data_IF_491530906587
#
_entry.id   IF_491530906587
#
_cell.length_a   1.000
_cell.length_b   1.000
_cell.length_c   1.000
_cell.angle_alpha   90.00
_cell.angle_beta   90.00
_cell.angle_gamma   90.00
#
_symmetry.space_group_name_H-M   'P 1'
#
loop_
_entity.id
_entity.type
_entity.pdbx_description
1 polymer ?
#
# COMPACT_ATOMS: atom_id res chain seq x y z
N UNK A 1 -31.41 -22.13 4.19
CA UNK A 1 -30.89 -20.85 3.92
C UNK A 1 -29.27 -21.23 3.37
N UNK A 2 -28.67 -21.91 2.22
CA UNK A 2 -27.34 -21.92 1.73
C UNK A 2 -26.86 -20.40 1.78
N UNK A 3 -26.14 -20.16 2.53
CA UNK A 3 -25.31 -18.98 2.58
C UNK A 3 -24.99 -18.62 1.22
N UNK A 4 -25.17 -17.25 0.78
CA UNK A 4 -25.07 -16.92 -0.73
C UNK A 4 -23.29 -16.80 -0.89
N UNK A 5 -22.79 -17.59 -1.46
CA UNK A 5 -21.67 -17.69 -1.99
C UNK A 5 -20.97 -16.53 -2.49
N UNK A 6 -20.25 -15.94 -1.24
CA UNK A 6 -19.41 -14.24 -1.46
C UNK A 6 -18.29 -14.64 -2.06
N UNK A 7 -18.77 -14.49 -3.45
CA UNK A 7 -16.62 -14.67 -4.37
C UNK A 7 -15.49 -13.75 -4.22
N UNK A 8 -15.98 -12.15 -3.53
CA UNK A 8 -14.92 -11.74 -3.42
C UNK A 8 -14.96 -11.03 -1.78
N UNK A 9 -14.75 -10.45 -1.03
CA UNK A 9 -14.42 -9.53 0.23
C UNK A 9 -13.11 -8.80 -0.08
N UNK A 10 -14.15 -7.61 -0.35
CA UNK A 10 -13.17 -6.29 -0.25
C UNK A 10 -12.92 -5.78 1.14
N UNK A 11 -12.27 -5.39 1.73
CA UNK A 11 -11.53 -5.18 2.95
C UNK A 11 -11.04 -3.59 3.25
N UNK A 12 -11.65 -2.64 3.03
CA UNK A 12 -11.43 -1.20 3.60
C UNK A 12 -10.37 -1.07 4.85
N UNK A 13 -9.44 -0.24 4.90
CA UNK A 13 -8.61 -0.14 5.70
C UNK A 13 -8.95 1.37 6.20
N UNK A 14 -9.37 1.88 7.82
CA UNK A 14 -9.11 2.78 7.93
C UNK A 14 -8.71 3.47 8.87
N UNK A 15 -8.13 4.40 9.12
CA UNK A 15 -7.46 5.29 10.17
C UNK A 15 -7.82 6.47 10.17
N UNK A 16 -9.08 7.35 10.89
CA UNK A 16 -9.01 9.01 10.50
C UNK A 16 -9.80 9.28 9.52
N UNK A 17 -10.29 8.22 8.98
CA UNK A 17 -10.66 8.52 7.97
C UNK A 17 -12.37 8.96 7.35
N UNK A 18 -13.49 9.65 8.54
CA UNK A 18 -14.51 9.84 8.25
C UNK A 18 -14.86 11.11 7.11
N UNK A 19 -13.97 11.62 7.32
CA UNK A 19 -14.10 12.70 5.72
C UNK A 19 -13.76 12.62 4.45
N UNK A 20 -12.99 11.27 4.30
CA UNK A 20 -12.50 10.69 3.06
C UNK A 20 -13.10 9.02 2.57
N UNK A 21 -13.47 8.14 3.33
CA UNK A 21 -14.18 7.04 3.27
C UNK A 21 -15.20 6.61 2.46
N UNK A 22 -16.43 7.89 2.26
CA UNK A 22 -16.90 7.85 0.88
C UNK A 22 -17.11 8.21 -0.43
N UNK A 23 -15.42 8.53 -0.44
CA UNK A 23 -15.05 8.06 -1.77
C UNK A 23 -14.84 6.58 -2.47
N UNK A 24 -14.47 6.35 -1.61
CA UNK A 24 -14.08 4.60 -1.94
C UNK A 24 -15.55 3.74 -1.83
N UNK A 25 -16.62 4.12 -0.56
CA UNK A 25 -17.25 3.10 -0.60
C UNK A 25 -18.67 3.50 -1.85
N UNK A 26 -18.68 4.74 -2.15
CA UNK A 26 -19.63 5.38 -3.35
C UNK A 26 -19.21 4.01 -4.21
N UNK A 27 -17.50 4.33 -4.44
CA UNK A 27 -17.01 3.92 -5.88
C UNK A 27 -17.08 2.05 -6.14
N UNK A 28 -17.21 2.24 -4.74
CA UNK A 28 -17.55 0.17 -4.14
C UNK A 28 -18.63 -0.28 -4.79
N UNK A 29 -20.06 0.89 -4.63
CA UNK A 29 -21.23 1.04 -4.88
C UNK A 29 -21.29 0.48 -6.46
N UNK A 30 -20.37 1.21 -7.47
CA UNK A 30 -20.45 1.84 -8.65
C UNK A 30 -19.56 0.55 -9.25
N UNK A 31 -18.97 -0.52 -8.87
CA UNK A 31 -18.72 -1.85 -9.45
C UNK A 31 -19.11 -2.28 -10.18
N UNK A 32 -18.67 -2.53 -11.83
CA UNK A 32 -19.39 -3.47 -12.92
C UNK A 32 -18.88 -4.71 -13.10
N UNK A 33 -19.43 -4.99 -12.15
CA UNK A 33 -19.46 -6.60 -11.76
C UNK A 33 -20.53 -7.45 -11.28
N UNK A 34 -20.64 -8.87 -11.87
CA UNK A 34 -22.23 -9.36 -11.60
C UNK A 34 -22.02 -10.11 -10.67
N UNK A 35 -20.28 -10.67 -10.11
CA UNK A 35 -19.59 -11.25 -8.66
C UNK A 35 -20.42 -11.37 -7.40
N UNK A 36 -21.00 -11.87 -7.14
CA UNK A 36 -21.47 -11.12 -5.41
C UNK A 36 -20.30 -11.06 -4.08
N UNK A 37 -20.24 -10.43 -4.08
CA UNK A 37 -19.22 -9.57 -3.09
C UNK A 37 -19.91 -8.95 -1.50
N UNK A 38 -18.41 -8.47 -0.88
CA UNK A 38 -19.12 -8.16 0.56
C UNK A 38 -17.73 -7.03 0.58
N UNK A 39 -18.50 -5.58 1.30
CA UNK A 39 -17.55 -4.29 1.52
C UNK A 39 -17.21 -4.31 3.03
N UNK A 40 -16.03 -4.68 3.74
CA UNK A 40 -15.92 -5.08 4.87
C UNK A 40 -14.93 -3.43 5.37
N UNK A 41 -15.57 -2.87 6.08
CA UNK A 41 -14.50 -1.64 6.59
C UNK A 41 -13.98 -2.22 8.29
N UNK A 42 -12.55 -1.84 8.03
CA UNK A 42 -11.60 -2.37 9.43
C UNK A 42 -11.12 -1.08 9.57
N UNK A 43 -11.97 -0.23 10.71
CA UNK A 43 -11.67 0.86 11.57
C UNK A 43 -11.06 0.80 12.66
N UNK A 44 -10.20 2.20 13.15
CA UNK A 44 -9.65 2.19 14.13
C UNK A 44 -9.26 3.89 14.54
N UNK A 45 -9.97 4.15 13.80
CA UNK A 45 -9.92 5.86 13.90
C UNK A 45 -11.12 6.38 15.37
N UNK A 46 -10.86 7.42 15.80
CA UNK A 46 -11.54 8.25 17.04
C UNK A 46 -12.78 9.46 16.31
N UNK A 47 -12.71 9.37 15.25
CA UNK A 47 -12.92 10.53 14.26
C UNK A 47 -14.54 10.14 14.16
N UNK A 48 -15.43 9.09 14.48
CA UNK A 48 -17.02 8.93 13.78
C UNK A 48 -17.48 7.89 12.88
N UNK A 49 -15.72 7.54 12.21
CA UNK A 49 -16.00 6.47 10.80
C UNK A 49 -17.32 5.35 10.98
N UNK A 50 -16.62 5.33 12.14
CA UNK A 50 -17.99 4.04 12.40
C UNK A 50 -18.97 4.20 12.33
N UNK A 51 -19.47 5.08 13.00
CA UNK A 51 -21.03 5.31 13.23
C UNK A 51 -21.36 5.88 11.77
N UNK A 52 -20.44 6.47 11.35
CA UNK A 52 -21.09 7.11 9.61
C UNK A 52 -21.57 6.00 9.00
N UNK A 53 -20.42 4.91 8.52
CA UNK A 53 -20.16 3.56 7.87
C UNK A 53 -21.71 2.96 8.27
N UNK A 54 -22.27 2.79 9.30
CA UNK A 54 -23.02 2.21 9.93
C UNK A 54 -24.48 2.70 9.52
N UNK A 55 -24.64 4.10 9.32
CA UNK A 55 -25.64 5.09 9.18
C UNK A 55 -25.91 5.03 7.70
N UNK A 56 -24.72 5.07 6.85
CA UNK A 56 -24.91 6.32 5.55
C UNK A 56 -24.76 4.60 4.54
N UNK A 57 -24.39 3.63 4.83
CA UNK A 57 -23.55 2.31 4.26
C UNK A 57 -23.77 1.12 5.02
N UNK A 58 -25.54 0.84 5.14
CA UNK A 58 -25.97 -0.66 6.01
C UNK A 58 -25.75 -1.32 5.39
N UNK A 59 -25.40 -1.86 4.31
CA UNK A 59 -24.89 -2.87 3.82
C UNK A 59 -23.13 -3.16 3.87
N UNK A 60 -22.56 -2.39 4.20
CA UNK A 60 -21.25 -2.49 4.17
C UNK A 60 -21.00 -3.10 6.21
N UNK A 61 -19.95 -4.34 5.77
CA UNK A 61 -19.60 -4.78 6.98
C UNK A 61 -18.86 -3.84 8.03
N UNK A 62 -19.16 -3.73 9.35
CA UNK A 62 -17.92 -2.11 9.75
C UNK A 62 -17.29 -3.39 10.87
N UNK A 63 -16.07 -3.32 11.25
CA UNK A 63 -15.65 -3.90 12.54
C UNK A 63 -14.81 -2.79 12.66
N UNK A 64 -14.85 -1.82 14.40
CA UNK A 64 -14.34 -1.14 14.50
C UNK A 64 -13.98 -1.53 16.12
N UNK A 65 -12.11 -0.85 15.98
CA UNK A 65 -11.51 -1.18 17.16
C UNK A 65 -11.08 0.23 17.89
N UNK A 66 -11.54 0.21 19.39
CA UNK A 66 -11.48 1.50 19.98
C UNK A 66 -9.09 1.70 20.47
N UNK A 67 -8.70 0.82 19.69
CA UNK A 67 -7.19 0.62 19.95
C UNK A 67 -6.49 0.64 18.17
N UNK A 68 -6.14 1.76 18.21
CA UNK A 68 -5.07 1.82 16.77
C UNK A 68 -4.86 0.71 16.46
N UNK A 69 -4.72 0.26 15.17
CA UNK A 69 -4.79 -0.52 14.31
C UNK A 69 -3.47 0.35 13.54
N UNK A 70 -2.46 -1.37 13.70
CA UNK A 70 -1.80 -0.39 12.25
C UNK A 70 -1.78 -1.78 11.23
N UNK A 71 -1.67 -1.36 10.23
CA UNK A 71 -1.60 -2.00 8.58
C UNK A 71 -1.57 -3.44 8.66
N UNK A 72 -0.75 -4.32 9.21
CA UNK A 72 -1.04 -5.76 9.47
C UNK A 72 -1.74 -5.97 10.20
N UNK A 73 -2.11 -5.70 11.49
CA UNK A 73 -3.28 -5.90 12.26
C UNK A 73 -4.71 -5.95 11.52
N UNK A 74 -4.50 -4.31 11.22
CA UNK A 74 -6.00 -4.31 10.78
C UNK A 74 -6.04 -5.45 9.27
N UNK A 75 -5.04 -5.77 8.30
CA UNK A 75 -5.31 -6.42 7.02
C UNK A 75 -5.84 -7.74 7.57
N UNK A 76 -4.72 -8.26 8.69
CA UNK A 76 -5.17 -9.55 9.37
C UNK A 76 -6.45 -9.81 10.00
N UNK A 77 -7.21 -8.20 10.84
CA UNK A 77 -8.77 -8.58 11.19
C UNK A 77 -9.55 -8.64 9.76
N UNK A 78 -9.84 -7.83 8.48
CA UNK A 78 -10.11 -8.15 7.76
C UNK A 78 -9.80 -9.75 6.73
N UNK A 79 -9.15 -10.28 6.48
CA UNK A 79 -9.18 -11.26 6.46
C UNK A 79 -9.93 -12.48 7.06
N UNK A 80 -9.33 -12.31 8.71
CA UNK A 80 -10.59 -12.82 9.54
C UNK A 80 -11.99 -13.22 9.65
N UNK A 81 -12.70 -12.23 9.38
CA UNK A 81 -13.60 -11.41 8.76
C UNK A 81 -14.08 -11.81 7.81
N UNK A 82 -13.66 -12.37 6.25
CA UNK A 82 -13.89 -12.06 5.26
C UNK A 82 -14.66 -13.06 5.08
N UNK A 83 -15.55 -13.31 3.95
CA UNK A 83 -16.48 -14.01 3.45
C UNK A 83 -16.09 -14.87 2.23
N UNK A 84 -15.07 -14.05 1.34
CA UNK A 84 -15.12 -14.24 0.23
C UNK A 84 -14.11 -15.31 -0.35
N UNK A 85 -14.11 -15.63 -1.37
CA UNK A 85 -12.99 -17.13 -1.90
C UNK A 85 -11.61 -16.26 -2.00
N UNK A 86 -11.91 -14.78 -2.60
CA UNK A 86 -11.02 -13.60 -2.84
C UNK A 86 -11.03 -12.73 -1.83
N UNK A 87 -9.94 -11.88 -1.36
CA UNK A 87 -9.67 -10.89 -0.38
C UNK A 87 -8.88 -9.90 -1.10
N UNK A 88 -9.61 -8.64 -1.50
CA UNK A 88 -9.17 -7.78 -1.57
C UNK A 88 -8.61 -6.34 -0.72
N UNK A 89 -7.73 -5.75 -1.14
CA UNK A 89 -7.70 -4.45 -0.23
C UNK A 89 -7.53 -3.33 -0.52
N UNK A 90 -8.22 -2.14 -0.21
CA UNK A 90 -8.07 -0.82 -0.66
C UNK A 90 -7.74 0.08 0.84
N UNK A 91 -7.19 0.97 0.82
CA UNK A 91 -7.26 1.94 1.95
C UNK A 91 -8.60 3.15 1.62
N UNK A 92 -8.25 3.68 2.95
CA UNK A 92 -9.76 4.56 2.71
C UNK A 92 -9.83 5.62 1.84
N UNK A 93 -8.25 6.11 1.14
CA UNK A 93 -8.12 7.30 0.50
C UNK A 93 -8.08 6.81 -1.09
N UNK A 94 -8.29 5.01 -1.50
CA UNK A 94 -7.81 4.50 -2.71
C UNK A 94 -9.28 4.63 -3.29
N UNK A 95 -9.32 5.09 -4.27
CA UNK A 95 -10.74 4.93 -5.04
C UNK A 95 -10.77 4.45 -6.14
N UNK A 96 -11.66 3.53 -6.15
CA UNK A 96 -11.07 2.26 -7.45
C UNK A 96 -11.79 3.00 -8.80
N UNK A 97 -11.18 2.30 -9.95
CA UNK A 97 -11.93 2.37 -11.06
C UNK A 97 -13.37 1.23 -10.96
N UNK A 98 -14.49 1.65 -12.01
CA UNK A 98 -15.74 1.09 -11.81
C UNK A 98 -15.20 -0.56 -12.14
N UNK A 99 -14.46 -0.98 -12.95
CA UNK A 99 -14.18 -2.22 -13.35
C UNK A 99 -12.89 -2.66 -12.39
N UNK A 100 -12.50 -1.98 -11.38
CA UNK A 100 -10.94 -2.78 -10.46
C UNK A 100 -11.57 -4.29 -10.08
N UNK A 101 -12.74 -4.39 -9.93
CA UNK A 101 -13.28 -5.67 -9.14
C UNK A 101 -13.45 -6.50 -9.42
N UNK A 102 -13.80 -6.43 -11.10
CA UNK A 102 -14.17 -7.32 -12.24
C UNK A 102 -12.65 -7.90 -12.50
N UNK A 103 -11.90 -7.23 -13.04
CA UNK A 103 -10.76 -7.18 -13.55
C UNK A 103 -9.69 -7.83 -12.72
N UNK A 104 -9.67 -8.13 -11.54
CA UNK A 104 -9.10 -8.82 -10.20
C UNK A 104 -9.63 -9.89 -10.27
N UNK A 105 -11.26 -10.02 -10.44
CA UNK A 105 -11.77 -11.71 -10.29
C UNK A 105 -11.53 -12.42 -11.73
N UNK A 106 -11.69 -11.70 -12.86
CA UNK A 106 -10.81 -12.05 -14.23
C UNK A 106 -9.04 -12.74 -14.15
N UNK A 107 -8.87 -12.13 -13.05
CA UNK A 107 -7.42 -12.98 -13.00
C UNK A 107 -7.08 -14.08 -12.03
N UNK A 108 -7.65 -13.80 -11.40
CA UNK A 108 -7.91 -14.79 -9.97
C UNK A 108 -8.44 -16.23 -11.17
N UNK A 109 -9.86 -16.03 -11.66
CA UNK A 109 -10.19 -16.85 -12.17
C UNK A 109 -9.66 -17.62 -13.42
N UNK A 110 -8.63 -16.89 -13.90
CA UNK A 110 -7.52 -17.42 -15.08
C UNK A 110 -6.10 -18.06 -14.15
N UNK A 111 -6.07 -18.38 -12.78
CA UNK A 111 -5.36 -18.72 -12.31
C UNK A 111 -4.39 -18.21 -11.34
N UNK A 112 -4.36 -17.11 -11.36
CA UNK A 112 -3.38 -16.34 -10.83
C UNK A 112 -4.00 -16.20 -8.76
N UNK A 113 -3.28 -16.30 -7.80
CA UNK A 113 -3.22 -16.26 -6.75
C UNK A 113 -3.05 -15.09 -6.01
N UNK A 114 -2.23 -14.01 -6.13
CA UNK A 114 -2.17 -12.62 -6.19
C UNK A 114 -2.12 -11.97 -7.35
N UNK A 115 -3.04 -11.24 -7.16
CA UNK A 115 -3.44 -9.76 -8.35
C UNK A 115 -3.12 -8.50 -7.72
N UNK A 116 -2.21 -7.89 -8.38
CA UNK A 116 -1.11 -6.21 -8.45
C UNK A 116 -2.83 -5.73 -9.46
N UNK A 117 -1.79 -4.01 -9.48
CA UNK A 117 -2.71 -3.56 -10.12
C UNK A 117 -1.90 -2.06 -10.38
N UNK A 118 -2.23 -1.34 -10.96
CA UNK A 118 -1.27 0.20 -10.92
C UNK A 118 -2.38 1.52 -10.31
N UNK A 119 -1.77 2.22 -9.65
CA UNK A 119 -1.61 3.22 -8.90
C UNK A 119 -1.63 4.21 -9.57
N UNK A 120 -3.28 5.56 -9.47
CA UNK A 120 -2.82 6.61 -10.28
C UNK A 120 -2.93 7.79 -9.38
N UNK A 121 -2.87 8.90 -10.21
CA UNK A 121 -2.86 10.36 -8.74
C UNK A 121 -4.04 10.55 -8.91
N UNK A 122 -4.89 10.81 -7.29
CA UNK A 122 -6.25 11.03 -7.53
C UNK A 122 -6.16 12.58 -7.33
N UNK A 123 -5.57 13.17 -6.92
CA UNK A 123 -5.43 14.67 -7.15
C UNK A 123 -4.19 15.36 -7.69
N UNK A 124 -4.46 15.85 -8.93
CA UNK A 124 -3.61 15.65 -10.47
C UNK A 124 -3.46 17.43 -9.91
N UNK A 125 -4.00 17.82 -9.18
CA UNK A 125 -4.34 19.71 -8.84
C UNK A 125 -3.17 19.91 -8.20
N UNK A 126 -2.79 19.01 -7.22
CA UNK A 126 -2.01 19.71 -6.03
C UNK A 126 -0.18 19.01 -6.27
N UNK A 127 0.08 20.30 -6.49
CA UNK A 127 1.89 19.94 -6.68
C UNK A 127 2.25 19.38 -5.64
N UNK A 128 2.02 19.21 -4.52
CA UNK A 128 2.61 17.91 -2.92
C UNK A 128 2.35 16.75 -3.77
N UNK A 129 0.89 16.83 -3.65
CA UNK A 129 0.33 15.33 -4.10
C UNK A 129 0.81 14.74 -5.44
N UNK A 130 0.90 15.33 -6.36
CA UNK A 130 1.61 14.86 -7.54
C UNK A 130 2.96 14.42 -7.20
N UNK A 131 3.51 15.47 -6.71
CA UNK A 131 5.83 14.79 -6.45
C UNK A 131 5.07 13.49 -5.30
N UNK A 132 4.23 13.01 -4.45
CA UNK A 132 4.24 11.93 -3.57
C UNK A 132 3.91 11.38 -4.25
N UNK A 133 3.17 11.49 -5.62
CA UNK A 133 2.67 9.85 -6.34
C UNK A 133 3.74 9.70 -6.73
N UNK A 134 4.15 10.66 -7.70
CA UNK A 134 5.65 10.18 -7.87
C UNK A 134 6.88 9.72 -7.03
N UNK A 135 6.93 9.93 -5.71
CA UNK A 135 7.20 9.42 -5.05
C UNK A 135 7.44 8.01 -4.42
N UNK A 136 6.46 7.71 -4.50
CA UNK A 136 5.55 6.54 -3.95
C UNK A 136 5.14 5.48 -4.57
N UNK A 137 4.62 5.79 -5.82
CA UNK A 137 3.78 5.08 -6.71
C UNK A 137 4.60 4.78 -8.52
N UNK A 138 5.78 5.50 -8.34
CA UNK A 138 6.50 5.95 -10.11
C UNK A 138 6.90 4.46 -10.29
N UNK A 139 6.53 3.35 -9.97
CA UNK A 139 7.10 2.03 -10.03
C UNK A 139 5.04 0.93 -10.41
N UNK A 140 4.28 1.46 -9.90
CA UNK A 140 3.01 1.38 -10.05
C UNK A 140 1.93 2.13 -10.88
N UNK A 141 3.01 2.92 -12.06
CA UNK A 141 2.02 3.76 -12.71
C UNK A 141 1.01 2.84 -13.82
N UNK A 142 0.11 3.07 -14.46
CA UNK A 142 -0.88 2.15 -15.35
C UNK A 142 0.08 2.15 -16.96
N UNK A 143 0.95 1.44 -16.41
CA UNK A 143 1.76 0.93 -17.86
C UNK A 143 2.48 -0.35 -17.42
N UNK A 144 2.07 -1.06 -18.49
CA UNK A 144 2.38 -2.96 -18.47
C UNK A 144 3.87 -3.40 -17.67
N UNK A 145 5.11 -2.27 -18.96
CA UNK A 145 6.50 -3.00 -18.75
C UNK A 145 6.27 -2.36 -17.41
N UNK A 146 6.26 -1.53 -16.60
CA UNK A 146 6.59 -1.35 -15.23
C UNK A 146 6.45 -2.08 -14.57
N UNK A 147 5.33 -3.29 -14.56
CA UNK A 147 4.68 -4.03 -13.74
C UNK A 147 5.45 -5.04 -13.99
N UNK A 148 6.14 -5.36 -14.90
CA UNK A 148 7.01 -6.44 -15.23
C UNK A 148 8.01 -6.95 -14.40
N UNK A 149 8.97 -5.34 -14.28
CA UNK A 149 10.01 -4.87 -13.75
C UNK A 149 10.25 -5.36 -11.90
N UNK A 150 9.54 -5.51 -11.50
CA UNK A 150 9.35 -5.28 -9.93
C UNK A 150 9.68 -6.88 -9.42
N UNK A 151 10.50 -6.82 -8.58
CA UNK A 151 11.22 -8.28 -8.14
C UNK A 151 10.33 -8.82 -6.84
N UNK A 152 9.17 -7.70 -6.49
CA UNK A 152 8.70 -7.68 -5.22
C UNK A 152 7.10 -6.89 -5.79
N UNK A 153 6.16 -7.58 -6.18
CA UNK A 153 5.01 -7.77 -7.16
C UNK A 153 3.81 -6.80 -5.77
N UNK A 154 3.39 -5.34 -5.89
CA UNK A 154 2.47 -4.63 -5.26
C UNK A 154 0.95 -5.14 -5.35
N UNK A 155 0.78 -6.62 -4.85
CA UNK A 155 -0.37 -7.69 -4.77
C UNK A 155 -1.46 -6.98 -4.03
N UNK A 156 -2.63 -6.22 -4.73
CA UNK A 156 -3.75 -6.07 -3.15
C UNK A 156 -4.71 -7.15 -3.13
N UNK A 157 -4.64 -8.03 -3.93
CA UNK A 157 -5.55 -9.11 -3.64
C UNK A 157 -5.11 -10.32 -3.88
N UNK A 158 -5.49 -11.49 -3.00
CA UNK A 158 -5.36 -12.77 -2.91
C UNK A 158 -6.24 -13.94 -2.96
N UNK A 159 -6.00 -15.06 -3.48
CA UNK A 159 -7.12 -16.40 -2.97
C UNK A 159 -7.01 -16.46 -1.49
N UNK A 160 -8.03 -16.81 -0.97
CA UNK A 160 -8.04 -17.66 0.61
C UNK A 160 -7.00 -18.45 0.18
N UNK A 161 -6.91 -19.26 -0.38
CA UNK A 161 -5.50 -20.64 -0.17
C UNK A 161 -4.15 -19.56 0.45
N UNK A 162 -3.81 -18.73 -0.43
CA UNK A 162 -2.73 -18.02 -0.02
C UNK A 162 -2.68 -17.84 1.55
N UNK A 163 -3.70 -17.16 2.29
CA UNK A 163 -3.82 -16.89 3.38
C UNK A 163 -3.74 -18.45 4.54
N UNK A 164 -4.16 -19.27 4.08
CA UNK A 164 -3.78 -20.67 4.45
C UNK A 164 -2.64 -21.02 4.40
N UNK A 165 -2.54 -20.95 3.26
CA UNK A 165 -0.98 -21.52 3.21
C UNK A 165 0.25 -20.43 3.74
N UNK A 166 0.23 -19.66 3.69
CA UNK A 166 1.37 -18.68 4.35
C UNK A 166 1.07 -17.58 5.85
N UNK A 167 -0.31 -17.86 5.94
CA UNK A 167 -0.28 -16.98 7.11
C UNK A 167 -0.73 -16.17 7.13
N UNK A 168 -0.62 -14.72 8.18
CA UNK A 168 -0.81 -13.73 8.36
C UNK A 168 0.02 -12.50 7.86
N UNK A 169 -0.42 -11.07 7.56
CA UNK A 169 0.98 -10.04 7.54
C UNK A 169 1.70 -10.24 8.66
N UNK A 170 2.48 -9.76 8.90
CA UNK A 170 3.36 -9.11 9.34
C UNK A 170 2.96 -8.02 10.81
N UNK A 171 2.94 -7.66 12.05
CA UNK A 171 1.97 -7.16 13.34
C UNK A 171 3.03 -6.17 13.66
N UNK A 172 4.41 -6.49 13.88
CA UNK A 172 5.30 -5.97 14.51
C UNK A 172 5.79 -5.00 13.82
N UNK A 173 5.86 -4.36 12.41
CA UNK A 173 5.98 -2.89 11.56
C UNK A 173 5.37 -2.10 11.97
N UNK A 174 5.92 -1.13 11.65
CA UNK A 174 4.83 0.25 11.52
C UNK A 174 4.28 0.34 9.86
N UNK A 175 4.71 0.09 9.29
CA UNK A 175 4.61 -0.10 7.76
C UNK A 175 5.76 -1.20 7.47
N UNK A 176 5.00 -1.51 5.63
CA UNK A 176 5.53 -2.88 4.94
C UNK A 176 5.60 -3.99 5.00
N UNK A 177 4.53 -3.77 5.69
CA UNK A 177 3.22 -5.28 5.95
C UNK A 177 3.17 -6.15 4.48
N UNK A 178 2.48 -5.46 3.67
CA UNK A 178 2.50 -5.47 2.18
C UNK A 178 4.04 -6.13 1.51
N UNK A 179 4.86 -5.28 1.63
CA UNK A 179 5.84 -5.98 0.80
C UNK A 179 6.50 -6.63 1.52
N UNK A 180 6.73 -7.03 2.80
CA UNK A 180 6.84 -8.56 3.29
C UNK A 180 6.07 -9.79 3.27
N UNK A 181 4.86 -9.57 3.15
CA UNK A 181 3.83 -10.91 2.47
C UNK A 181 3.50 -11.00 1.33
N UNK A 182 4.02 -10.06 0.31
CA UNK A 182 4.39 -10.65 -1.16
C UNK A 182 5.69 -10.82 -1.37
N UNK A 183 6.71 -10.52 -0.25
CA UNK A 183 7.74 -10.97 -0.73
C UNK A 183 7.51 -12.71 -0.45
N UNK A 184 7.14 -13.04 0.61
CA UNK A 184 6.56 -14.06 1.17
C UNK A 184 6.15 -15.04 -0.11
N UNK A 185 4.89 -14.65 -0.86
CA UNK A 185 4.12 -15.07 -1.74
C UNK A 185 4.95 -15.18 -3.00
N UNK A 186 6.60 -14.86 -3.33
CA UNK A 186 6.97 -14.76 -3.86
C UNK A 186 8.26 -15.96 -4.05
N UNK A 187 8.65 -15.90 -2.57
CA UNK A 187 9.31 -17.15 -2.12
C UNK A 187 8.65 -18.21 -2.34
N UNK A 188 7.60 -18.88 -2.12
CA UNK A 188 6.76 -19.57 -2.16
C UNK A 188 5.99 -20.47 -3.69
N UNK A 189 6.58 -19.17 -4.34
CA UNK A 189 6.18 -19.72 -5.79
C UNK A 189 4.84 -19.24 -5.91
N UNK A 190 3.87 -18.79 -5.25
CA UNK A 190 2.62 -17.52 -5.57
C UNK A 190 2.39 -17.43 -6.64
N UNK A 191 1.88 -18.11 -7.57
CA UNK A 191 1.22 -17.31 -9.07
C UNK A 191 0.93 -15.71 -8.51
N UNK A 192 1.78 -14.65 -9.46
CA UNK A 192 1.36 -13.47 -8.83
C UNK A 192 1.00 -12.86 -10.61
N UNK A 193 -0.64 -12.15 -10.91
CA UNK A 193 -0.99 -11.54 -12.01
C UNK A 193 -0.66 -10.17 -11.60
N UNK A 194 -0.77 -9.38 -13.45
CA UNK A 194 -0.48 -8.01 -12.71
C UNK A 194 -1.07 -7.46 -14.29
N UNK A 195 -1.99 -6.13 -13.98
CA UNK A 195 -2.32 -5.53 -14.98
C UNK A 195 -2.23 -3.95 -14.88
N UNK A 196 -2.29 -3.17 -15.64
CA UNK A 196 -2.11 -2.00 -15.91
C UNK A 196 -3.51 -0.99 -15.64
N UNK A 197 -4.12 -2.41 -16.31
CA UNK A 197 -5.79 -1.94 -16.60
C UNK A 197 -6.78 -1.83 -15.02
N UNK A 198 -6.43 -2.58 -13.95
CA UNK A 198 -6.60 -2.68 -12.68
C UNK A 198 -6.14 -1.50 -12.22
N UNK A 199 -7.14 -0.12 -12.00
CA UNK A 199 -6.61 0.99 -11.28
C UNK A 199 -7.47 1.54 -10.36
N UNK A 200 -6.29 2.12 -9.13
CA UNK A 200 -6.93 2.84 -8.09
C UNK A 200 -6.05 4.47 -8.38
N UNK A 201 -7.11 5.13 -7.41
CA UNK A 201 -7.19 6.52 -7.41
C UNK A 201 -6.56 6.66 -6.39
N UNK A 202 -5.26 6.99 -5.91
CA UNK A 202 -4.52 7.47 -4.19
C UNK A 202 -4.82 8.65 -4.35
N UNK A 203 -5.74 9.23 -3.79
CA UNK A 203 -6.24 10.30 -2.67
C UNK A 203 -4.80 11.08 -2.19
N UNK A 204 -4.01 11.26 -2.54
CA UNK A 204 -2.35 11.72 -1.85
C UNK A 204 -2.46 13.03 -0.92
N UNK A 205 -1.66 13.12 -0.43
CA UNK A 205 -1.29 14.19 0.67
C UNK A 205 -0.85 15.73 -0.01
N UNK A 206 -1.73 16.83 0.40
CA UNK A 206 -1.68 18.00 0.02
C UNK A 206 -0.90 18.48 0.72
N UNK A 207 -0.02 18.24 1.96
CA UNK A 207 0.70 19.27 2.35
C UNK A 207 1.99 18.45 2.96
N UNK A 208 2.80 19.42 2.32
CA UNK A 208 4.35 19.39 2.79
C UNK A 208 4.66 18.25 3.62
N UNK A 209 4.60 19.35 5.10
CA UNK A 209 4.85 18.93 6.23
C UNK A 209 4.18 17.67 6.50
N UNK A 210 3.25 16.94 6.10
CA UNK A 210 2.16 16.04 6.38
C UNK A 210 3.39 14.59 5.21
N UNK A 211 3.52 14.95 4.69
CA UNK A 211 4.47 13.98 3.19
C UNK A 211 5.65 13.71 3.73
N UNK A 212 6.21 14.79 4.80
CA UNK A 212 7.55 14.58 5.59
C UNK A 212 7.51 13.79 6.69
N UNK A 213 6.00 14.13 7.37
CA UNK A 213 5.93 13.03 8.80
C UNK A 213 5.62 11.63 7.93
N UNK A 214 5.11 11.81 7.51
CA UNK A 214 4.63 10.27 6.42
C UNK A 214 5.91 9.97 5.76
N UNK A 215 6.92 10.12 5.23
CA UNK A 215 7.91 10.00 4.76
C UNK A 215 9.11 9.39 6.50
N UNK A 216 8.85 10.15 7.26
CA UNK A 216 9.87 9.40 8.39
C UNK A 216 9.54 8.47 9.11
N UNK A 217 7.79 8.07 9.29
CA UNK A 217 7.11 7.02 9.94
C UNK A 217 7.35 5.34 8.48
N UNK A 218 7.53 6.08 7.70
CA UNK A 218 7.74 5.02 6.29
C UNK A 218 9.46 4.55 6.84
N UNK A 219 10.10 5.64 6.47
CA UNK A 219 12.21 5.08 7.17
C UNK A 219 11.70 4.12 8.39
N UNK A 220 11.07 4.81 9.73
CA UNK A 220 10.87 4.13 10.71
C UNK A 220 10.80 2.29 10.59
N UNK A 221 9.47 2.21 9.90
CA UNK A 221 8.88 0.89 9.33
C UNK A 221 10.37 0.13 8.61
N UNK A 222 10.80 0.59 7.34
CA UNK A 222 11.68 0.06 6.21
C UNK A 222 12.82 -0.75 7.35
N UNK A 223 13.08 0.23 8.79
CA UNK A 223 14.11 -0.07 9.09
C UNK A 223 13.75 -1.40 10.23
N UNK A 224 12.57 -1.34 10.48
CA UNK A 224 12.14 -2.59 11.39
C UNK A 224 11.78 -3.65 10.44
N UNK A 225 11.30 -3.52 9.38
CA UNK A 225 11.40 -4.52 8.22
C UNK A 225 12.71 -5.22 8.30
N UNK A 226 13.82 -4.33 7.73
CA UNK A 226 14.83 -4.68 7.21
C UNK A 226 15.79 -5.25 8.87
N UNK A 227 15.62 -5.25 9.74
CA UNK A 227 16.11 -5.85 11.29
C UNK A 227 15.05 -7.08 11.53
N UNK A 228 13.85 -7.16 11.83
CA UNK A 228 13.25 -8.09 12.07
C UNK A 228 13.14 -8.87 11.01
N UNK A 229 13.03 -8.67 9.37
CA UNK A 229 12.21 -9.90 9.02
C UNK A 229 13.25 -9.68 7.56
N UNK A 230 14.88 -9.33 8.00
CA UNK A 230 15.84 -9.16 6.92
C UNK A 230 15.63 -8.95 5.32
N UNK A 231 14.35 -7.93 5.10
CA UNK A 231 14.16 -6.88 4.05
C UNK A 231 15.72 -5.75 3.27
N UNK A 232 15.83 -6.76 2.33
CA UNK A 232 17.51 -5.58 2.29
C UNK A 232 17.20 -4.05 1.92
N UNK A 233 17.76 -3.52 2.59
CA UNK A 233 18.10 -2.08 1.76
C UNK A 233 19.19 -1.41 1.64
N UNK A 234 19.04 -0.58 1.22
CA UNK A 234 20.10 0.84 0.59
C UNK A 234 20.97 1.39 1.93
N UNK A 235 19.72 1.35 2.92
CA UNK A 235 20.45 1.88 4.26
C UNK A 235 21.06 1.10 4.78
N UNK A 236 20.84 -0.32 4.71
CA UNK A 236 21.56 -1.26 5.74
C UNK A 236 21.54 -1.45 6.98
N UNK A 237 22.31 -2.50 7.39
CA UNK A 237 22.85 -2.59 8.78
C UNK A 237 24.13 -1.94 8.92
N UNK A 238 24.47 -0.21 10.01
CA UNK A 238 25.47 0.08 9.77
C UNK A 238 26.38 0.21 10.74
N UNK A 239 27.61 -0.19 10.61
CA UNK A 239 28.53 -0.53 11.62
C UNK A 239 28.89 1.00 12.55
N UNK A 240 28.51 1.69 12.34
CA UNK A 240 28.81 2.90 12.82
C UNK A 240 27.85 4.65 12.84
N UNK A 241 27.47 4.79 13.65
CA UNK A 241 26.61 5.84 13.51
C UNK A 241 26.77 6.63 12.36
N UNK A 242 28.07 7.23 12.41
CA UNK A 242 28.69 8.26 10.97
C UNK A 242 28.23 7.56 9.86
N UNK A 243 28.54 6.18 9.64
CA UNK A 243 28.21 5.64 8.51
C UNK A 243 26.90 5.16 8.49
N UNK A 244 26.01 5.13 9.33
CA UNK A 244 24.58 5.08 9.28
C UNK A 244 23.94 6.84 9.05
N UNK A 245 24.36 7.74 9.62
CA UNK A 245 24.15 9.12 8.77
C UNK A 245 23.85 9.19 7.22
N UNK A 246 25.43 8.72 6.81
CA UNK A 246 26.14 9.19 5.33
C UNK A 246 24.48 8.41 4.67
N UNK A 247 24.87 6.85 5.08
CA UNK A 247 23.71 6.06 4.31
C UNK A 247 22.61 6.66 3.88
N UNK A 248 21.91 6.83 5.52
CA UNK A 248 20.39 7.39 5.60
C UNK A 248 20.24 8.83 5.09
N UNK A 249 20.92 10.00 5.19
CA UNK A 249 20.81 11.20 4.88
C UNK A 249 21.22 11.60 3.62
N UNK A 250 22.16 10.61 3.01
CA UNK A 250 22.81 11.01 1.18
C UNK A 250 22.34 10.19 0.30
N UNK A 251 22.96 9.08 0.87
CA UNK A 251 23.26 7.78 -0.31
C UNK A 251 22.11 7.63 -0.60
N UNK A 252 20.80 7.11 0.63
CA UNK A 252 19.61 6.33 -0.05
C UNK A 252 18.73 7.72 -0.59
N UNK A 253 19.01 9.29 -0.56
CA UNK A 253 18.10 9.81 -1.10
C UNK A 253 18.21 10.08 -2.86
N UNK A 254 20.07 9.76 -3.03
CA UNK A 254 20.13 10.01 -4.04
C UNK A 254 20.12 8.60 -4.90
N UNK A 255 20.30 7.60 -4.29
CA UNK A 255 19.71 5.87 -4.91
C UNK A 255 18.55 6.09 -5.15
N UNK A 256 17.49 6.09 -4.58
CA UNK A 256 16.06 6.66 -4.43
C UNK A 256 15.65 7.41 -5.54
N UNK A 257 16.41 8.66 -5.75
CA UNK A 257 16.26 9.55 -7.28
C UNK A 257 16.65 8.93 -8.34
N UNK A 258 17.81 8.33 -8.39
CA UNK A 258 18.57 8.04 -9.53
C UNK A 258 17.99 6.18 -9.94
N UNK A 259 16.93 5.71 -9.25
CA UNK A 259 16.56 4.15 -9.41
C UNK A 259 15.30 5.06 -9.98
N UNK A 260 14.66 6.03 -9.32
CA UNK A 260 13.22 6.53 -10.22
C UNK A 260 13.51 6.62 -11.28
N UNK A 261 14.48 7.96 -12.06
CA UNK A 261 14.99 8.23 -13.34
C UNK A 261 15.05 7.25 -14.28
N UNK A 262 16.22 6.10 -13.56
CA UNK A 262 16.48 4.96 -14.17
C UNK A 262 15.26 4.41 -15.15
N UNK A 263 14.34 4.14 -13.96
CA UNK A 263 12.98 3.38 -14.24
C UNK A 263 11.83 4.25 -15.58
N UNK A 264 11.56 5.07 -15.32
CA UNK A 264 11.17 6.33 -16.03
C UNK A 264 11.99 6.35 -17.36
N UNK A 265 13.11 6.75 -17.21
CA UNK A 265 14.04 6.59 -18.45
C UNK A 265 13.88 5.34 -19.66
N UNK A 266 13.38 4.03 -18.98
CA UNK A 266 13.51 3.15 -19.37
C UNK A 266 11.91 2.88 -19.82
N UNK A 267 11.15 3.17 -19.40
CA UNK A 267 9.37 2.47 -19.74
C UNK A 267 8.79 3.75 -19.63
N UNK A 268 8.82 4.67 -19.08
CA UNK A 268 7.66 5.82 -19.49
C UNK A 268 8.76 7.16 -19.45
N UNK A 269 9.28 7.69 -20.43
CA UNK A 269 9.97 8.82 -20.31
C UNK A 269 9.75 10.05 -20.35
N UNK A 270 8.30 10.12 -20.98
CA UNK A 270 7.53 11.58 -20.72
C UNK A 270 6.90 11.94 -19.62
N UNK A 271 7.58 11.17 -18.42
CA UNK A 271 7.17 11.88 -16.80
C UNK A 271 8.70 12.03 -16.64
N UNK A 272 9.86 11.92 -17.01
CA UNK A 272 10.85 12.24 -16.45
C UNK A 272 10.97 14.56 -16.27
N UNK A 273 10.25 14.81 -16.78
CA UNK A 273 9.59 16.30 -16.36
C UNK A 273 8.90 16.14 -15.17
N UNK A 274 7.84 15.54 -14.78
CA UNK A 274 7.36 15.72 -13.32
C UNK A 274 8.01 15.00 -12.43
N UNK A 275 9.23 13.94 -12.86
CA UNK A 275 9.74 13.52 -11.65
C UNK A 275 10.60 14.81 -11.29
N UNK A 276 11.14 15.62 -12.33
CA UNK A 276 12.36 16.35 -12.19
C UNK A 276 11.69 17.86 -11.38
N UNK A 277 10.46 18.11 -12.10
CA UNK A 277 9.68 19.18 -11.12
C UNK A 277 8.99 18.67 -9.55
N UNK A 278 9.14 17.32 -9.70
CA UNK A 278 8.83 16.82 -8.07
C UNK A 278 9.94 16.97 -6.94
N UNK A 279 10.96 17.48 -8.01
CA UNK A 279 12.45 17.17 -6.52
C UNK A 279 12.57 18.07 -5.56
N UNK A 280 11.66 19.23 -5.43
CA UNK A 280 11.95 19.78 -4.26
C UNK A 280 10.68 19.25 -3.31
N UNK A 281 9.87 18.24 -3.69
CA UNK A 281 8.89 17.37 -2.74
C UNK A 281 9.95 16.12 -2.38
N UNK A 282 10.19 15.61 -3.58
CA UNK A 282 10.66 14.24 -3.64
C UNK A 282 12.17 14.21 -2.17
N UNK A 283 13.18 14.81 -2.77
CA UNK A 283 14.07 14.66 -2.07
C UNK A 283 14.43 15.04 -0.46
N UNK A 284 13.40 15.82 -0.04
CA UNK A 284 13.39 16.34 1.54
C UNK A 284 12.16 15.29 1.66
N UNK A 285 11.71 14.68 1.02
CA UNK A 285 10.49 13.65 1.40
C UNK A 285 11.66 11.73 1.78
N UNK A 286 12.48 11.81 0.61
CA UNK A 286 13.49 10.54 1.22
C UNK A 286 14.58 11.01 2.10
N UNK A 287 14.99 12.18 2.51
CA UNK A 287 15.41 12.77 3.48
C UNK A 287 15.15 12.01 4.79
N UNK A 288 13.99 12.63 4.87
CA UNK A 288 13.12 12.51 5.92
C UNK A 288 12.73 10.93 6.17
N UNK A 289 12.70 9.99 5.89
CA UNK A 289 12.43 8.39 5.00
C UNK A 289 13.99 7.85 5.87
N UNK A 290 15.13 8.51 5.64
CA UNK A 290 16.17 8.21 6.04
C UNK A 290 16.83 8.32 7.21
N UNK A 291 16.05 10.22 7.77
CA UNK A 291 16.39 10.38 8.99
C UNK A 291 15.27 9.34 10.22
N UNK A 292 14.21 8.67 9.50
CA UNK A 292 13.28 7.91 10.35
C UNK A 292 14.06 6.77 10.53
N UNK A 293 14.51 6.38 9.48
CA UNK A 293 15.09 4.87 9.62
C UNK A 293 16.42 4.65 10.50
N UNK A 294 16.99 5.75 10.33
CA UNK A 294 18.12 6.34 11.35
C UNK A 294 17.71 6.35 13.57
N UNK A 295 16.82 7.42 13.06
CA UNK A 295 15.88 7.10 14.64
C UNK A 295 15.84 6.13 15.17
N UNK A 296 15.09 5.09 14.63
CA UNK A 296 14.49 3.26 14.60
C UNK A 296 15.48 2.72 14.63
N UNK A 297 16.65 2.99 14.12
CA UNK A 297 18.51 1.75 14.26
C UNK A 297 18.91 2.28 15.66
N UNK A 298 18.58 3.43 15.80
CA UNK A 298 19.19 4.02 17.30
C UNK A 298 18.53 3.40 18.50
N UNK A 299 17.15 4.19 18.12
CA UNK A 299 15.78 3.82 19.58
C UNK A 299 15.45 1.85 19.61
N UNK A 300 15.71 1.48 18.45
CA UNK A 300 14.90 0.24 18.60
C UNK A 300 15.67 -0.65 19.65
N UNK A 301 15.05 -1.29 19.88
CA UNK A 301 15.68 -3.23 20.74
C UNK A 301 16.82 -3.75 19.56
N UNK A 302 17.72 -3.89 20.54
CA UNK A 302 19.10 -4.33 20.16
C UNK A 302 20.17 -3.09 19.77
N UNK A 303 20.19 -1.63 20.04
CA UNK A 303 21.26 -0.59 19.78
C UNK A 303 22.07 -0.66 20.83
N UNK A 304 22.47 -1.40 21.34
CA UNK A 304 23.45 -1.29 22.53
C UNK A 304 24.32 -2.06 21.60
#
# INVERSE_FOLDING_TARGET
MEAELVEATVVVLSYQGRERIHTVLDALRLQDTRAPYEVLVVDSGTDGCDAYVRERYPEVRMLHSSIRLRPGPARNRGVDHARGRVIAFLPDDGVPRHDWLRRRLDLHREGFDAVGGAITNGRPDSYVASANHMLEYSSLLPRDALLGAQEIPHCLSFSRRVFDALGRYPEDTLTGEDTLFNRRCVEAGITCGFSAEIQMAHVGLTSFAATLRHAAGHGRGLMQCTRRHELGSSIGSPGTLWGAGWRALVRYPVEGVVAKARRLRRYAPELLPELICGLPVIVPALVATGAGALLEWQTGPGSG
#
